data_IF_066606111348
#
_entry.id   IF_066606111348
#
_cell.length_a   1.000
_cell.length_b   1.000
_cell.length_c   1.000
_cell.angle_alpha   90.00
_cell.angle_beta   90.00
_cell.angle_gamma   90.00
#
_symmetry.space_group_name_H-M   'P 1'
#
loop_
_entity.id
_entity.type
_entity.pdbx_description
1 polymer ?
#
# COMPACT_ATOMS: atom_id res chain seq x y z
N UNK A 1 2.38 -1.21 15.69
CA UNK A 1 2.05 -2.14 15.58
C UNK A 1 3.29 -2.90 14.22
N UNK A 2 2.55 -4.07 14.55
CA UNK A 2 3.42 -4.93 13.27
C UNK A 2 2.81 -5.07 11.89
N UNK A 3 1.65 -5.29 12.06
CA UNK A 3 0.88 -4.91 10.77
C UNK A 3 0.24 -4.34 10.59
N UNK A 4 -0.51 -3.99 9.00
CA UNK A 4 -1.90 -2.65 9.56
C UNK A 4 -2.31 -3.46 8.24
N UNK A 5 -3.51 -2.75 8.19
CA UNK A 5 -4.30 -2.94 7.36
C UNK A 5 -4.97 -1.44 6.34
N UNK A 6 -5.05 -1.20 5.55
CA UNK A 6 -5.24 0.24 4.87
C UNK A 6 -7.13 -0.65 3.81
N UNK A 7 -7.77 0.64 4.61
CA UNK A 7 -9.04 0.07 3.25
C UNK A 7 -9.70 1.63 3.57
N UNK A 8 -9.18 2.60 3.11
CA UNK A 8 -9.73 4.09 3.24
C UNK A 8 -10.72 4.30 1.72
N UNK A 9 -11.19 3.36 0.65
CA UNK A 9 -12.17 3.93 -0.11
C UNK A 9 -11.86 4.87 -1.20
N UNK A 10 -10.24 4.58 -1.41
CA UNK A 10 -10.17 5.23 -2.74
C UNK A 10 -8.66 6.30 -2.66
N UNK A 11 -8.54 6.58 -1.09
CA UNK A 11 -7.57 7.16 -0.53
C UNK A 11 -6.65 6.56 0.00
N UNK A 12 -5.80 4.99 -0.21
CA UNK A 12 -5.12 4.49 0.04
C UNK A 12 -3.66 5.26 0.05
N UNK A 13 -3.17 5.80 -1.66
CA UNK A 13 -1.78 6.32 -1.52
C UNK A 13 -1.54 7.60 -0.79
N UNK A 14 -2.97 8.56 -0.65
CA UNK A 14 -2.80 9.22 0.31
C UNK A 14 -2.56 8.98 1.92
N UNK A 15 -3.29 8.21 2.05
CA UNK A 15 -2.51 7.31 3.49
C UNK A 15 -1.13 6.68 3.40
N UNK A 16 -0.55 6.16 2.39
CA UNK A 16 0.69 5.60 2.96
C UNK A 16 1.61 7.06 2.27
N UNK A 17 1.45 7.93 1.68
CA UNK A 17 2.01 8.79 1.57
C UNK A 17 2.53 9.66 3.04
N UNK A 18 1.38 9.78 3.97
CA UNK A 18 0.98 10.53 4.72
C UNK A 18 2.10 9.46 6.16
N UNK A 19 2.12 8.34 5.91
CA UNK A 19 3.25 7.89 6.57
C UNK A 19 4.28 6.77 6.32
N UNK A 20 5.00 7.76 5.34
CA UNK A 20 6.09 7.16 5.16
C UNK A 20 6.99 7.15 5.52
N UNK A 21 7.00 8.12 6.88
CA UNK A 21 8.45 7.69 7.56
C UNK A 21 8.27 6.63 8.44
N UNK A 22 6.71 6.19 8.93
CA UNK A 22 6.10 4.99 9.51
C UNK A 22 6.45 4.22 8.44
N UNK A 23 6.34 3.96 7.05
CA UNK A 23 6.44 2.53 6.89
C UNK A 23 7.78 1.98 6.62
N UNK A 24 8.71 2.83 6.98
CA UNK A 24 9.98 2.81 7.01
C UNK A 24 10.82 1.75 8.07
N UNK A 25 9.68 2.17 9.17
CA UNK A 25 10.62 1.49 10.63
C UNK A 25 10.65 0.02 10.94
N UNK A 26 11.26 -0.22 11.11
CA UNK A 26 11.01 -2.05 11.45
C UNK A 26 10.12 -2.88 12.20
N UNK A 27 9.41 -2.18 13.39
CA UNK A 27 8.70 -2.81 13.75
C UNK A 27 7.04 -3.40 13.12
N UNK A 28 6.76 -2.24 11.87
CA UNK A 28 5.76 -2.28 10.77
C UNK A 28 6.74 -3.77 9.69
N UNK A 29 5.89 -4.43 9.68
CA UNK A 29 6.49 -5.84 8.65
C UNK A 29 5.90 -6.14 7.97
N UNK A 30 4.31 -5.96 7.77
CA UNK A 30 3.66 -6.22 7.23
C UNK A 30 2.19 -5.30 6.62
N UNK A 31 1.62 -5.23 5.73
CA UNK A 31 0.40 -3.76 5.07
C UNK A 31 -0.22 -4.67 4.41
N UNK A 32 -1.61 -4.83 4.55
CA UNK A 32 -2.70 -5.45 3.68
C UNK A 32 -2.68 -4.10 3.43
N UNK A 33 -3.86 -3.80 1.93
CA UNK A 33 -4.29 -2.63 1.30
C UNK A 33 -4.82 -3.26 0.47
N UNK A 34 -6.34 -2.70 0.58
CA UNK A 34 -7.88 -2.90 -0.64
C UNK A 34 -7.08 -1.60 -1.01
N UNK A 35 -7.08 -1.48 -2.87
CA UNK A 35 -7.49 -0.91 -4.03
C UNK A 35 -8.31 -1.11 -4.48
N UNK A 36 -9.10 0.05 -4.48
CA UNK A 36 -10.72 0.79 -4.95
C UNK A 36 -10.99 1.41 -6.32
N UNK A 37 -10.64 0.20 -7.26
CA UNK A 37 -10.26 0.70 -8.55
C UNK A 37 -11.10 1.35 -9.45
N UNK A 38 -12.71 1.27 -9.10
CA UNK A 38 -13.65 2.05 -9.14
C UNK A 38 -13.86 2.78 -8.55
N UNK A 39 -13.64 3.34 -7.76
CA UNK A 39 -13.02 5.03 -7.27
C UNK A 39 -12.11 5.42 -7.94
N UNK A 40 -11.12 4.91 -7.86
CA UNK A 40 -9.87 5.64 -8.81
C UNK A 40 -10.13 5.72 -9.78
N UNK A 41 -10.71 5.21 -10.88
CA UNK A 41 -11.33 5.53 -12.00
C UNK A 41 -11.93 6.36 -12.37
N UNK A 42 -12.81 6.65 -11.28
CA UNK A 42 -13.68 7.97 -11.13
C UNK A 42 -13.15 9.05 -10.70
N UNK A 43 -12.28 8.91 -9.95
CA UNK A 43 -11.14 10.15 -9.54
C UNK A 43 -9.84 10.52 -10.65
N UNK A 44 -10.21 9.77 -12.41
CA UNK A 44 -8.95 10.05 -12.67
C UNK A 44 -7.56 9.34 -12.86
N UNK A 45 -7.63 8.59 -11.24
CA UNK A 45 -6.53 8.12 -10.78
C UNK A 45 -6.18 6.88 -11.24
N UNK A 46 -5.91 6.38 -12.27
CA UNK A 46 -5.68 5.29 -12.53
C UNK A 46 -4.57 4.48 -12.45
N UNK A 47 -3.65 5.08 -12.47
CA UNK A 47 -2.18 4.91 -12.36
C UNK A 47 -1.83 4.69 -10.29
N UNK A 48 -2.79 5.36 -9.85
CA UNK A 48 -2.92 4.75 -8.08
C UNK A 48 -2.25 3.94 -7.70
N UNK A 49 -2.68 2.53 -8.40
CA UNK A 49 -2.22 1.27 -7.97
C UNK A 49 -0.41 0.94 -8.00
N UNK A 50 -0.50 1.16 -9.33
CA UNK A 50 1.16 1.40 -9.75
C UNK A 50 1.90 2.31 -8.69
N UNK A 51 1.00 3.61 -8.19
CA UNK A 51 2.24 4.29 -7.54
C UNK A 51 2.13 3.70 -5.56
N UNK A 52 1.04 2.83 -5.45
CA UNK A 52 0.97 1.88 -4.15
C UNK A 52 2.12 1.24 -4.23
N UNK A 53 2.12 0.43 -5.48
CA UNK A 53 2.96 -0.65 -5.26
C UNK A 53 4.72 0.08 -5.52
N UNK A 54 4.86 1.08 -6.00
CA UNK A 54 6.29 1.25 -6.00
C UNK A 54 6.49 2.44 -4.14
N UNK A 55 5.67 2.88 -3.61
CA UNK A 55 5.74 3.71 -2.40
C UNK A 55 6.38 2.51 -1.37
N UNK A 56 5.70 1.29 -1.83
CA UNK A 56 5.74 0.11 -0.75
C UNK A 56 7.06 -0.90 -0.74
N UNK A 57 7.34 -1.06 -2.45
CA UNK A 57 8.78 -1.33 -2.84
C UNK A 57 10.22 -0.55 -2.16
N UNK A 58 9.90 1.08 -2.51
CA UNK A 58 10.91 1.89 -1.96
C UNK A 58 11.10 1.94 -0.28
N UNK A 59 9.83 1.74 0.38
CA UNK A 59 9.56 1.20 1.64
C UNK A 59 10.23 0.59 2.09
N UNK A 60 11.17 -0.84 1.67
CA UNK A 60 11.52 -1.73 2.01
C UNK A 60 10.78 -3.13 1.97
N UNK A 61 9.38 -3.18 1.58
CA UNK A 61 8.44 -3.96 1.43
C UNK A 61 8.28 -5.17 0.43
N UNK A 62 8.18 -5.86 -0.16
CA UNK A 62 8.04 -7.05 -0.97
C UNK A 62 6.82 -7.02 -1.18
N UNK A 63 5.81 -6.80 -2.30
CA UNK A 63 4.72 -6.14 -2.60
C UNK A 63 4.17 -8.02 -3.46
N UNK A 64 2.88 -8.15 -3.07
CA UNK A 64 2.87 -9.22 -3.88
C UNK A 64 0.97 -8.95 -4.60
N UNK A 65 0.01 -8.96 -5.14
CA UNK A 65 -1.49 -9.28 -4.96
C UNK A 65 -1.72 -10.52 -5.19
N UNK A 66 -3.04 -10.41 -3.40
CA UNK A 66 -3.46 -11.71 -3.05
C UNK A 66 -4.89 -12.18 -4.19
N UNK A 67 -5.35 -11.01 -4.73
CA UNK A 67 -6.09 -10.80 -5.74
C UNK A 67 -6.20 -9.56 -6.65
N UNK A 68 -7.76 -9.25 -7.39
CA UNK A 68 -7.15 -8.47 -8.17
C UNK A 68 -7.60 -7.33 -7.71
N UNK A 69 -7.73 -6.93 -6.26
CA UNK A 69 -7.72 -5.83 -5.30
C UNK A 69 -7.07 -5.66 -4.15
N UNK A 70 -6.51 -6.75 -3.61
CA UNK A 70 -5.65 -6.70 -2.21
C UNK A 70 -4.26 -7.04 -2.02
N UNK A 71 -3.54 -6.05 -1.81
CA UNK A 71 -2.22 -5.92 -1.65
C UNK A 71 -1.39 -6.83 -0.47
N UNK A 72 -0.56 -7.42 -0.77
CA UNK A 72 0.10 -7.75 0.94
C UNK A 72 1.37 -7.19 0.12
N UNK A 73 1.97 -6.64 1.07
CA UNK A 73 2.73 -6.19 1.61
C UNK A 73 3.82 -6.60 2.42
N UNK A 74 5.06 -6.99 2.97
CA UNK A 74 5.64 -7.68 3.92
C UNK A 74 7.29 -6.98 3.69
N UNK A 75 7.99 -6.16 4.67
CA UNK A 75 8.87 -6.35 4.61
C UNK A 75 9.64 -6.91 4.60
N UNK A 76 10.99 -7.12 3.53
CA UNK A 76 11.75 -7.70 3.55
C UNK A 76 12.74 -7.75 4.29
N UNK A 77 13.51 -8.96 4.47
CA UNK A 77 13.92 -9.31 5.78
C UNK A 77 15.58 -8.73 5.87
N UNK A 78 16.55 -8.24 6.31
CA UNK A 78 17.72 -7.56 6.34
C UNK A 78 18.58 -8.59 6.15
#
# INVERSE_FOLDING_TARGET
PHAIKIDVEGFELEVLEGMADYLRRPPLRMIGVEVHFGILKQRGMALVPQQIESLLQRSGFAVSWLDSSHILAVRATA
#
